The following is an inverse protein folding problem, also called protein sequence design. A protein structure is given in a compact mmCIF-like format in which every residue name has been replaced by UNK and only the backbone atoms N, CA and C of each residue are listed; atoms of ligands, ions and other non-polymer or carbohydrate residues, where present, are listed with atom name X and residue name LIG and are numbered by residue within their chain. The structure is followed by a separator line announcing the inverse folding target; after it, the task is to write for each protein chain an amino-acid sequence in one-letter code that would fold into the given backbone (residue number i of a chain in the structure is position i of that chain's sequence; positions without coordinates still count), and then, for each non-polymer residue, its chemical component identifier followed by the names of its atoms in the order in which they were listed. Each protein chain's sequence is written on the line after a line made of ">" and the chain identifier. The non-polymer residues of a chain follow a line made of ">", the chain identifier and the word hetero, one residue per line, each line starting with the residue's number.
data_IF_499203891025
#
_entry.id   IF_499203891025
#
_cell.length_a   1.000
_cell.length_b   1.000
_cell.length_c   1.000
_cell.angle_alpha   90.00
_cell.angle_beta   90.00
_cell.angle_gamma   90.00
#
_symmetry.space_group_name_H-M   'P 1'
#
loop_
_entity.id
_entity.type
_entity.pdbx_description
1 polymer ?
#
# COMPACT_ATOMS: atom_id res chain seq x y z
N UNK A 1 17.13 20.65 -0.17
CA UNK A 1 16.87 21.03 1.24
C UNK A 1 15.40 20.08 1.10
N UNK A 2 16.06 19.34 2.36
CA UNK A 2 15.15 18.23 3.23
C UNK A 2 13.52 19.41 3.31
N UNK A 3 12.54 19.05 3.22
CA UNK A 3 11.15 19.02 3.31
C UNK A 3 11.27 18.47 4.68
N UNK A 4 11.51 19.35 5.40
CA UNK A 4 11.48 18.96 7.07
C UNK A 4 9.60 19.05 7.28
N UNK A 5 8.68 18.04 7.37
CA UNK A 5 7.06 17.85 7.12
C UNK A 5 6.91 18.67 8.10
N UNK A 6 6.15 19.80 7.59
CA UNK A 6 5.14 21.14 8.34
C UNK A 6 4.61 20.51 9.49
N UNK A 7 4.11 22.48 9.83
CA UNK A 7 3.46 21.65 11.85
C UNK A 7 2.31 21.39 11.43
N UNK A 8 1.59 21.17 10.18
CA UNK A 8 0.47 20.56 10.13
C UNK A 8 0.49 19.06 9.29
N UNK A 9 1.22 18.69 8.82
CA UNK A 9 1.46 17.42 8.18
C UNK A 9 1.87 16.25 9.12
N UNK A 10 2.38 16.69 11.01
CA UNK A 10 2.81 16.07 12.37
C UNK A 10 1.66 15.94 13.22
N UNK A 11 1.21 14.98 13.69
CA UNK A 11 0.44 14.34 14.92
C UNK A 11 1.11 13.96 15.81
N UNK A 12 1.15 15.05 16.95
CA UNK A 12 1.93 14.42 17.98
C UNK A 12 1.22 13.90 18.69
N UNK A 13 1.51 12.25 19.28
CA UNK A 13 1.29 11.51 20.14
C UNK A 13 1.73 11.82 21.83
N UNK A 14 0.98 12.40 22.73
CA UNK A 14 1.61 12.59 23.84
C UNK A 14 1.04 11.50 24.90
N UNK A 15 2.13 10.07 25.11
CA UNK A 15 1.89 9.23 25.81
C UNK A 15 2.61 9.49 27.05
N UNK A 16 2.43 10.05 28.20
CA UNK A 16 2.56 10.09 29.38
C UNK A 16 1.81 10.66 30.85
N UNK A 17 1.94 9.66 31.31
CA UNK A 17 1.69 10.00 32.87
C UNK A 17 2.83 9.71 34.23
N UNK A 18 2.71 10.82 34.46
CA UNK A 18 3.09 11.21 35.96
C UNK A 18 4.25 11.93 36.45
N UNK A 19 3.23 13.09 37.34
CA UNK A 19 4.77 13.77 37.98
C UNK A 19 4.70 13.33 39.86
N UNK A 20 3.58 12.96 40.05
CA UNK A 20 3.66 12.55 41.37
C UNK A 20 2.48 11.40 41.95
N UNK A 21 1.96 10.24 41.35
CA UNK A 21 1.14 9.34 41.69
C UNK A 21 1.52 7.66 42.24
N UNK A 22 0.81 7.51 43.56
CA UNK A 22 1.06 6.27 43.98
C UNK A 22 -0.29 5.31 42.98
N UNK A 23 -0.01 5.05 41.89
CA UNK A 23 -1.14 3.61 41.48
C UNK A 23 -0.23 2.48 41.25
N UNK A 24 -1.33 1.88 42.24
CA UNK A 24 -1.75 0.76 42.12
C UNK A 24 -2.21 0.66 40.96
N UNK A 25 -0.91 -0.29 40.01
CA UNK A 25 -1.45 -0.61 38.32
C UNK A 25 -2.95 -0.97 38.59
N UNK A 26 -4.26 -0.97 37.36
CA UNK A 26 -5.15 -1.62 37.15
C UNK A 26 -4.44 -2.99 36.57
N UNK A 27 -4.90 -4.19 36.36
CA UNK A 27 -4.96 -5.31 35.85
C UNK A 27 -4.89 -4.95 34.08
N UNK A 28 -3.36 -5.78 33.87
CA UNK A 28 -3.09 -5.65 32.20
C UNK A 28 -4.32 -5.50 31.93
N UNK A 29 -5.02 -4.87 30.72
CA UNK A 29 -6.27 -5.14 29.60
C UNK A 29 -5.74 -6.11 28.76
N UNK A 30 -4.35 -6.02 27.99
CA UNK A 30 -3.79 -7.17 27.62
C UNK A 30 -3.17 -8.38 28.03
N UNK A 31 -3.64 -9.02 28.97
CA UNK A 31 -3.25 -10.13 29.99
C UNK A 31 -3.80 -11.06 29.09
N UNK A 32 -5.09 -10.85 28.58
CA UNK A 32 -5.62 -11.81 27.32
C UNK A 32 -5.33 -11.90 25.74
N UNK A 33 -4.30 -11.18 25.63
CA UNK A 33 -3.83 -11.37 24.23
C UNK A 33 -2.18 -11.08 24.25
N UNK A 34 -1.95 -11.32 25.44
CA UNK A 34 -0.92 -12.00 25.23
C UNK A 34 -0.25 -13.05 25.55
N UNK A 35 0.03 -13.93 24.98
CA UNK A 35 0.10 -15.40 25.16
C UNK A 35 1.27 -16.43 25.19
N UNK A 36 2.67 -14.95 25.64
CA UNK A 36 3.96 -15.17 25.36
C UNK A 36 4.60 -14.53 26.36
N UNK A 37 4.35 -13.44 27.04
CA UNK A 37 4.79 -13.00 28.08
C UNK A 37 5.10 -13.83 29.62
N UNK A 38 6.30 -13.85 29.97
CA UNK A 38 6.57 -13.87 31.55
C UNK A 38 5.16 -13.53 32.26
N UNK A 39 4.83 -14.43 33.21
CA UNK A 39 4.00 -13.65 34.15
C UNK A 39 4.95 -12.44 35.32
N UNK A 40 5.88 -12.50 34.84
CA UNK A 40 6.63 -11.49 35.72
C UNK A 40 6.94 -10.24 35.09
N UNK A 41 6.60 -10.33 34.20
CA UNK A 41 7.07 -8.70 33.21
C UNK A 41 5.96 -8.25 32.35
N UNK A 42 5.63 -7.01 33.38
CA UNK A 42 4.36 -6.13 33.72
C UNK A 42 4.48 -5.10 32.04
N UNK A 43 4.43 -5.38 31.48
CA UNK A 43 3.62 -5.13 30.31
C UNK A 43 2.47 -3.66 29.97
N UNK A 44 3.20 -2.78 29.52
CA UNK A 44 2.07 -1.16 29.40
C UNK A 44 1.76 -0.65 31.00
N UNK A 45 2.45 -1.00 32.07
CA UNK A 45 2.11 -0.90 33.32
C UNK A 45 2.11 0.99 33.69
N UNK A 46 3.05 1.21 32.84
CA UNK A 46 3.29 3.10 32.36
C UNK A 46 2.09 3.69 32.04
N UNK A 47 1.01 3.16 30.78
CA UNK A 47 -0.18 3.64 30.31
C UNK A 47 -1.20 3.46 30.99
N UNK A 48 -1.78 4.78 31.09
CA UNK A 48 -3.51 5.22 31.83
C UNK A 48 -4.46 4.39 30.92
N UNK A 49 -5.75 4.79 30.83
CA UNK A 49 -6.21 4.49 30.11
C UNK A 49 -6.68 5.73 29.62
N UNK A 50 -6.40 7.30 29.71
CA UNK A 50 -6.11 8.16 28.77
C UNK A 50 -5.51 8.24 27.79
N UNK A 51 -4.36 7.29 27.78
CA UNK A 51 -3.26 7.31 26.66
C UNK A 51 -3.89 6.18 25.57
N UNK A 52 -4.26 4.60 26.35
CA UNK A 52 -4.94 4.23 25.24
C UNK A 52 -6.06 4.53 24.73
N UNK A 53 -7.05 5.72 25.23
CA UNK A 53 -7.60 6.23 23.98
C UNK A 53 -7.05 6.94 23.30
N UNK A 54 -6.10 7.79 23.70
CA UNK A 54 -5.24 8.44 22.69
C UNK A 54 -4.88 7.93 21.63
N UNK A 55 -4.64 6.42 22.04
CA UNK A 55 -3.29 6.06 20.72
C UNK A 55 -4.72 5.11 19.99
N UNK A 56 -5.94 4.72 20.41
CA UNK A 56 -7.29 4.43 19.88
C UNK A 56 -7.60 5.52 18.67
N UNK A 57 -7.66 6.54 19.37
CA UNK A 57 -7.92 8.29 18.27
C UNK A 57 -6.73 8.11 17.23
N UNK A 58 -5.82 8.35 17.61
CA UNK A 58 -4.47 8.74 16.74
C UNK A 58 -5.25 7.47 15.94
N UNK A 59 -4.85 6.24 15.88
CA UNK A 59 -4.88 5.28 14.66
C UNK A 59 -6.51 5.17 14.06
N UNK A 60 -7.51 5.28 14.40
CA UNK A 60 -8.36 6.42 13.63
C UNK A 60 -8.05 7.17 12.76
N UNK A 61 -7.48 7.84 13.52
CA UNK A 61 -7.44 9.36 12.37
C UNK A 61 -7.08 9.40 11.78
N UNK A 62 -5.67 8.43 11.59
CA UNK A 62 -4.21 7.94 10.83
C UNK A 62 -5.02 7.58 10.07
N UNK A 63 -5.69 6.30 10.07
CA UNK A 63 -6.43 5.37 8.52
C UNK A 63 -7.80 5.99 8.33
N UNK A 64 -8.63 6.53 8.58
CA UNK A 64 -9.57 7.68 7.95
C UNK A 64 -9.00 9.54 7.77
N UNK A 65 -8.37 9.67 7.79
CA UNK A 65 -8.45 11.04 7.52
C UNK A 65 -6.88 11.15 6.84
N UNK A 66 -6.01 10.20 7.02
CA UNK A 66 -4.84 10.56 6.19
C UNK A 66 -4.36 9.20 5.20
N UNK A 67 -4.74 7.58 5.67
CA UNK A 67 -4.26 6.61 5.04
C UNK A 67 -5.30 6.64 3.74
N UNK A 68 -6.62 6.30 3.83
CA UNK A 68 -7.46 6.44 3.12
C UNK A 68 -7.35 7.31 2.04
N UNK A 69 -7.84 8.22 2.44
CA UNK A 69 -7.78 9.58 1.50
C UNK A 69 -6.73 9.77 0.90
N UNK A 70 -5.24 9.02 1.36
CA UNK A 70 -4.20 9.37 0.54
C UNK A 70 -4.23 7.90 -0.84
N UNK A 71 -4.55 7.26 -0.36
CA UNK A 71 -4.65 6.14 -1.42
C UNK A 71 -5.50 6.28 -2.61
N UNK A 72 -7.18 6.73 -2.00
CA UNK A 72 -7.87 7.30 -3.21
C UNK A 72 -7.71 8.28 -4.18
N UNK A 73 -6.91 9.40 -3.69
CA UNK A 73 -6.16 10.30 -4.21
C UNK A 73 -4.77 9.60 -5.36
N UNK A 74 -4.01 8.58 -4.78
CA UNK A 74 -3.39 7.57 -5.33
C UNK A 74 -4.12 7.12 -6.80
N UNK A 75 -5.27 6.88 -6.45
CA UNK A 75 -6.14 5.83 -7.04
C UNK A 75 -6.66 6.57 -8.61
N UNK A 76 -7.40 7.70 -8.00
CA UNK A 76 -7.39 8.63 -8.80
C UNK A 76 -6.62 9.19 -9.73
N UNK A 77 -5.41 9.65 -9.47
CA UNK A 77 -3.92 9.90 -10.57
C UNK A 77 -4.06 8.83 -11.50
N UNK A 78 -3.72 7.81 -10.93
CA UNK A 78 -3.22 6.58 -11.35
C UNK A 78 -4.60 6.21 -12.59
N UNK A 79 -5.50 5.92 -11.80
CA UNK A 79 -6.51 5.94 -13.13
C UNK A 79 -6.59 6.71 -14.41
N UNK A 80 -6.39 7.82 -14.04
CA UNK A 80 -6.83 9.14 -15.35
C UNK A 80 -5.16 9.19 -15.99
N UNK A 81 -4.06 8.39 -15.11
CA UNK A 81 -2.72 8.31 -16.43
C UNK A 81 -2.59 7.29 -17.27
N UNK A 82 -3.31 6.18 -16.35
CA UNK A 82 -3.93 4.74 -17.39
C UNK A 82 -4.96 5.14 -18.16
N UNK A 83 -5.88 5.78 -18.11
CA UNK A 83 -7.23 6.27 -19.18
C UNK A 83 -6.07 6.69 -19.91
N UNK A 84 -5.01 7.81 -20.01
CA UNK A 84 -4.97 8.58 -20.82
C UNK A 84 -3.86 7.52 -21.83
N UNK A 85 -3.54 6.89 -21.04
CA UNK A 85 -2.42 5.67 -22.00
C UNK A 85 -2.86 5.18 -22.57
N UNK A 86 -4.69 4.60 -22.20
CA UNK A 86 -5.17 3.68 -23.26
C UNK A 86 -5.99 4.18 -24.49
N UNK A 87 -5.99 5.43 -24.46
CA UNK A 87 -6.61 6.49 -25.30
C UNK A 87 -5.58 6.16 -26.38
N UNK A 88 -4.06 6.33 -26.34
CA UNK A 88 -3.17 6.15 -26.86
C UNK A 88 -3.15 5.24 -27.45
N UNK A 89 -2.96 4.06 -26.64
CA UNK A 89 -3.05 2.21 -26.49
C UNK A 89 -4.24 1.38 -27.95
N UNK A 90 -5.00 2.28 -27.99
CA UNK A 90 -5.71 1.56 -29.12
C UNK A 90 -4.85 1.58 -30.72
N UNK A 91 -3.81 2.71 -30.61
CA UNK A 91 -3.53 2.60 -31.73
C UNK A 91 -2.39 1.87 -31.78
N UNK A 92 -1.55 1.50 -30.69
CA UNK A 92 -0.15 0.70 -30.16
C UNK A 92 -0.54 -1.05 -30.08
N UNK A 93 -2.37 -1.24 -29.73
CA UNK A 93 -2.59 -2.29 -29.37
C UNK A 93 -2.46 -3.15 -31.07
N UNK A 94 -2.80 -2.39 -32.08
CA UNK A 94 -2.63 -2.68 -33.80
C UNK A 94 -0.99 -2.70 -33.86
N UNK A 95 -0.03 -2.37 -33.24
CA UNK A 95 1.23 -2.67 -33.25
C UNK A 95 1.78 -3.53 -32.64
N UNK A 96 1.31 -4.00 -31.50
CA UNK A 96 1.43 -5.28 -30.48
C UNK A 96 1.05 -6.66 -31.68
N UNK A 97 0.01 -6.67 -32.41
CA UNK A 97 -0.22 -7.45 -33.19
C UNK A 97 1.29 -7.72 -34.53
N UNK A 98 1.79 -6.53 -34.91
CA UNK A 98 2.57 -6.47 -35.50
C UNK A 98 4.13 -6.81 -35.55
N UNK A 99 4.24 -6.48 -33.36
CA UNK A 99 5.33 -7.47 -32.88
C UNK A 99 5.83 -8.31 -33.07
N UNK A 100 4.53 -8.96 -33.11
CA UNK A 100 4.63 -11.00 -32.97
C UNK A 100 5.84 -11.74 -33.83
N UNK A 101 6.63 -11.06 -34.53
CA UNK A 101 7.29 -11.59 -35.47
C UNK A 101 8.71 -10.42 -35.48
N UNK A 102 9.15 -10.10 -34.90
CA UNK A 102 10.49 -9.22 -34.88
C UNK A 102 11.00 -9.75 -33.61
N UNK A 103 11.70 -11.33 -33.29
CA UNK A 103 12.53 -11.97 -32.85
C UNK A 103 14.09 -11.71 -33.18
N UNK A 104 14.57 -10.51 -32.78
CA UNK A 104 16.13 -9.80 -33.39
C UNK A 104 16.54 -9.00 -31.65
N UNK A 105 17.04 -9.92 -30.51
CA UNK A 105 17.08 -9.36 -29.26
C UNK A 105 17.49 -9.98 -28.17
N UNK A 106 18.76 -10.27 -27.91
CA UNK A 106 18.86 -10.96 -26.71
C UNK A 106 18.31 -11.02 -25.73
N UNK A 107 17.74 -12.70 -26.01
CA UNK A 107 16.36 -13.37 -24.76
C UNK A 107 17.75 -12.95 -23.30
N UNK A 108 16.60 -11.90 -22.53
CA UNK A 108 16.34 -11.49 -21.42
C UNK A 108 16.01 -12.95 -20.98
N UNK A 109 16.21 -14.11 -20.48
CA UNK A 109 15.45 -15.33 -19.96
C UNK A 109 14.40 -14.76 -19.14
N UNK A 110 14.23 -13.34 -18.42
CA UNK A 110 13.38 -12.94 -17.55
C UNK A 110 12.20 -11.63 -18.46
N UNK A 111 12.41 -11.39 -19.61
CA UNK A 111 11.59 -10.94 -20.31
C UNK A 111 12.26 -9.21 -19.91
N UNK A 112 11.53 -7.99 -20.07
CA UNK A 112 11.73 -6.71 -20.16
C UNK A 112 11.92 -6.55 -18.84
N UNK A 113 12.43 -5.64 -18.48
CA UNK A 113 12.20 -4.75 -16.91
C UNK A 113 11.69 -3.95 -16.90
N UNK A 114 10.64 -4.35 -15.85
CA UNK A 114 9.65 -3.14 -15.70
C UNK A 114 10.38 -2.43 -14.48
N UNK A 115 10.00 -1.30 -14.95
CA UNK A 115 11.18 0.11 -13.60
C UNK A 115 9.38 0.06 -12.88
N UNK A 116 10.06 0.80 -11.61
CA UNK A 116 8.75 1.38 -10.77
C UNK A 116 7.98 1.84 -11.79
N UNK A 117 8.65 3.03 -12.42
CA UNK A 117 8.23 4.47 -13.09
C UNK A 117 7.21 3.71 -14.72
N UNK A 118 7.46 2.76 -15.20
CA UNK A 118 6.56 1.59 -16.21
C UNK A 118 5.43 2.01 -16.10
N UNK A 119 4.15 2.14 -17.20
CA UNK A 119 3.03 2.04 -17.21
C UNK A 119 2.32 0.81 -16.49
N UNK A 120 2.78 -0.13 -16.63
CA UNK A 120 3.00 -1.40 -16.31
C UNK A 120 3.24 -1.66 -14.53
N UNK A 121 4.20 -1.23 -14.22
CA UNK A 121 4.03 -1.05 -12.57
C UNK A 121 3.09 0.35 -12.25
N UNK A 122 2.72 1.03 -12.80
CA UNK A 122 1.56 1.60 -12.28
C UNK A 122 0.55 1.30 -12.21
N UNK A 123 0.01 0.69 -12.90
CA UNK A 123 -1.39 -0.33 -13.61
C UNK A 123 -1.60 -1.08 -12.17
N UNK A 124 -0.25 -2.14 -12.00
CA UNK A 124 -0.22 -2.45 -10.63
C UNK A 124 -0.62 -2.04 -9.68
N UNK A 125 -0.02 -0.61 -9.07
CA UNK A 125 -0.39 0.08 -7.99
C UNK A 125 -1.53 0.55 -8.08
N UNK A 126 -1.91 0.81 -8.76
CA UNK A 126 -3.25 0.92 -9.03
C UNK A 126 -4.54 0.12 -8.62
N UNK A 127 -4.07 -1.59 -8.89
CA UNK A 127 -4.83 -2.20 -8.91
C UNK A 127 -4.88 -2.64 -7.34
N UNK A 128 -3.62 -2.49 -7.08
CA UNK A 128 -3.10 -3.06 -5.13
C UNK A 128 -3.38 -1.92 -4.45
N UNK A 129 -3.85 -0.88 -4.46
CA UNK A 129 -4.70 -0.17 -4.04
C UNK A 129 -6.13 -0.04 -4.23
N UNK A 130 -6.67 -0.47 -5.20
CA UNK A 130 -8.10 -0.59 -5.26
C UNK A 130 -8.37 -1.83 -4.80
N UNK A 131 -7.46 -3.07 -4.71
CA UNK A 131 -7.96 -4.64 -4.26
C UNK A 131 -7.63 -3.66 -2.28
N UNK A 132 -6.76 -2.79 -1.64
CA UNK A 132 -6.64 -2.58 0.24
C UNK A 132 -7.79 -1.86 0.33
N UNK A 133 -8.64 -1.14 -1.27
CA UNK A 133 -9.76 -0.29 -0.44
C UNK A 133 -11.11 -0.96 -1.15
N UNK A 134 -11.01 -2.44 -1.09
CA UNK A 134 -12.18 -3.24 -1.47
C UNK A 134 -12.85 -2.96 -3.25
N UNK A 135 -12.35 -2.61 -3.45
CA UNK A 135 -12.92 -2.14 -4.89
C UNK A 135 -12.20 -3.40 -5.63
N UNK A 136 -13.09 -4.30 -5.64
CA UNK A 136 -12.33 -5.79 -6.22
C UNK A 136 -12.29 -5.48 -7.62
N UNK A 137 -13.82 -5.19 -8.04
CA UNK A 137 -13.97 -5.00 -9.49
C UNK A 137 -12.61 -4.55 -10.53
N UNK A 138 -12.18 -2.87 -9.85
CA UNK A 138 -11.23 -2.12 -10.21
C UNK A 138 -9.83 -3.03 -9.96
N UNK A 139 -9.85 -3.77 -9.26
CA UNK A 139 -8.87 -4.40 -8.51
C UNK A 139 -8.16 -5.43 -9.91
N UNK A 140 -9.64 -5.77 -10.08
CA UNK A 140 -9.43 -7.40 -11.19
C UNK A 140 -9.49 -6.95 -12.52
N UNK A 141 -9.63 -5.86 -12.74
CA UNK A 141 -9.91 -5.05 -14.34
C UNK A 141 -8.33 -4.82 -14.69
N UNK A 142 -7.44 -4.00 -13.47
CA UNK A 142 -6.04 -3.75 -14.06
C UNK A 142 -5.13 -4.72 -13.73
N UNK A 143 -5.49 -5.96 -12.74
CA UNK A 143 -4.78 -7.61 -12.76
C UNK A 143 -4.80 -8.56 -14.26
N UNK A 144 -6.25 -8.31 -14.95
CA UNK A 144 -6.14 -8.53 -15.91
C UNK A 144 -5.62 -8.09 -17.00
N UNK A 145 -5.58 -6.91 -17.11
CA UNK A 145 -4.92 -5.83 -18.22
C UNK A 145 -4.03 -6.11 -18.57
N UNK A 146 -2.91 -6.16 -16.84
CA UNK A 146 -1.34 -6.34 -16.77
C UNK A 146 -1.06 -7.66 -17.05
N UNK A 147 -1.93 -8.62 -17.08
CA UNK A 147 -1.44 -9.79 -16.89
C UNK A 147 -1.20 -10.39 -18.60
N UNK A 148 -1.96 -9.63 -18.70
CA UNK A 148 -1.43 -10.14 -20.97
C UNK A 148 -0.64 -9.24 -21.09
N UNK A 149 -0.34 -8.08 -20.84
CA UNK A 149 1.32 -7.83 -20.81
C UNK A 149 2.64 -8.75 -20.75
N UNK A 150 2.40 -8.71 -19.42
CA UNK A 150 3.15 -10.16 -18.91
C UNK A 150 3.52 -10.96 -19.48
N UNK A 151 2.26 -11.77 -20.50
CA UNK A 151 2.71 -13.17 -20.78
C UNK A 151 3.24 -13.05 -22.18
N UNK A 152 3.21 -11.75 -22.97
CA UNK A 152 3.43 -11.47 -24.13
C UNK A 152 5.00 -11.43 -24.34
N UNK A 153 5.25 -10.48 -22.86
CA UNK A 153 6.51 -9.89 -22.85
C UNK A 153 7.40 -11.34 -22.17
N UNK A 154 6.89 -12.71 -21.91
CA UNK A 154 7.28 -14.05 -20.99
C UNK A 154 8.01 -13.51 -19.43
N UNK A 155 7.22 -12.47 -18.88
CA UNK A 155 7.65 -11.68 -18.03
C UNK A 155 7.01 -12.37 -16.58
N UNK A 156 7.53 -14.07 -16.82
CA UNK A 156 7.05 -14.89 -15.97
C UNK A 156 6.73 -14.91 -14.51
N UNK A 157 8.00 -14.39 -13.95
CA UNK A 157 8.01 -13.93 -12.71
C UNK A 157 6.59 -12.88 -11.82
N UNK A 158 6.57 -11.75 -12.92
CA UNK A 158 5.72 -10.41 -12.74
C UNK A 158 4.25 -11.48 -13.43
N UNK A 159 3.97 -12.27 -13.88
CA UNK A 159 2.80 -12.97 -14.18
C UNK A 159 2.30 -13.73 -13.74
N UNK A 160 2.59 -14.36 -12.88
CA UNK A 160 2.28 -15.47 -11.55
C UNK A 160 2.09 -14.50 -10.85
N UNK A 161 2.25 -13.18 -10.55
CA UNK A 161 2.37 -12.35 -9.21
C UNK A 161 1.01 -11.90 -9.25
N UNK A 162 0.48 -11.84 -10.56
CA UNK A 162 -0.87 -10.52 -11.29
C UNK A 162 -1.93 -11.84 -11.35
N UNK A 163 -2.03 -13.20 -11.33
CA UNK A 163 -2.72 -13.87 -11.89
C UNK A 163 -4.09 -14.05 -10.98
#
# INVERSE_FOLDING_TARGET
>A
MRNTFGASDCVLLSINSSPDAPIKHQDNPWASQICDASPDQDLGCFLNIDDINEIKDLMQDLSSKHIIPNMEQKIRVLNQQVSATRKGFKNQIKNLWWRKGKEDGVDSLNGPMYNFNSIESQIRVLGDYAFMLRDYELALSNYRLISTDYKIDKAWKRYAGVQ
#
